data_IF_949931146853
#
_entry.id   IF_949931146853
#
_cell.length_a   1.000
_cell.length_b   1.000
_cell.length_c   1.000
_cell.angle_alpha   90.00
_cell.angle_beta   90.00
_cell.angle_gamma   90.00
#
_symmetry.space_group_name_H-M   'P 1'
#
loop_
_entity.id
_entity.type
_entity.pdbx_description
1 polymer ?
#
# COMPACT_ATOMS: atom_id res chain seq x y z
N UNK A 1 -14.65 -11.62 -5.36
CA UNK A 1 -13.44 -11.47 -6.34
C UNK A 1 -11.93 -11.07 -5.14
N UNK A 2 -11.42 -12.33 -5.14
CA UNK A 2 -10.35 -12.62 -4.32
C UNK A 2 -9.17 -11.46 -5.44
N UNK A 3 -8.64 -10.32 -4.78
CA UNK A 3 -7.91 -9.51 -5.49
C UNK A 3 -5.92 -10.27 -5.23
N UNK A 4 -6.14 -11.16 -6.00
CA UNK A 4 -4.84 -11.79 -6.03
C UNK A 4 -3.80 -11.25 -7.43
N UNK A 5 -3.04 -10.24 -7.11
CA UNK A 5 -1.52 -9.53 -8.08
C UNK A 5 -1.47 -10.29 -8.46
N UNK A 6 -1.19 -11.81 -8.06
CA UNK A 6 -0.69 -13.01 -7.85
C UNK A 6 -1.09 -14.11 -8.66
N UNK A 7 -0.57 -14.78 -9.74
CA UNK A 7 -1.11 -16.02 -10.53
C UNK A 7 -2.27 -16.55 -9.32
N UNK A 8 -3.56 -16.60 -9.97
CA UNK A 8 -4.59 -17.45 -8.93
C UNK A 8 -4.48 -18.95 -9.56
N UNK A 9 -3.94 -19.60 -8.71
CA UNK A 9 -4.09 -21.16 -8.88
C UNK A 9 -2.76 -22.07 -8.68
N UNK A 10 -1.33 -21.17 -7.61
CA UNK A 10 -0.30 -22.04 -7.26
C UNK A 10 0.18 -21.47 -6.17
N UNK A 11 -0.43 -20.85 -5.25
CA UNK A 11 -0.38 -20.21 -3.63
C UNK A 11 -0.90 -21.25 -2.81
N UNK A 12 -0.50 -22.33 -2.26
CA UNK A 12 -0.42 -23.04 -1.62
C UNK A 12 0.00 -22.42 -0.11
N UNK A 13 -0.90 -22.19 1.17
CA UNK A 13 -0.47 -21.97 2.22
C UNK A 13 0.48 -23.16 3.02
N UNK A 14 1.77 -22.52 3.15
CA UNK A 14 2.30 -23.20 3.80
C UNK A 14 2.35 -24.46 4.85
N UNK A 15 2.86 -25.50 5.06
CA UNK A 15 2.01 -26.44 6.25
C UNK A 15 2.81 -25.86 7.42
N UNK A 16 1.79 -25.57 8.29
CA UNK A 16 1.79 -24.89 9.76
C UNK A 16 1.58 -23.52 9.99
N UNK A 17 1.31 -22.86 8.48
CA UNK A 17 0.64 -21.52 8.88
C UNK A 17 -0.68 -21.15 8.77
N UNK A 18 -1.09 -20.51 9.70
CA UNK A 18 -2.29 -20.15 9.73
C UNK A 18 -2.96 -19.24 8.83
N UNK A 19 -3.50 -18.77 8.56
CA UNK A 19 -4.68 -17.91 7.76
C UNK A 19 -5.89 -17.53 7.83
N UNK A 20 -5.90 -15.82 8.46
CA UNK A 20 -6.64 -15.31 9.11
C UNK A 20 -7.26 -14.50 7.81
N UNK A 21 -8.40 -14.18 7.18
CA UNK A 21 -9.29 -13.43 6.24
C UNK A 21 -10.35 -12.51 6.95
N UNK A 22 -10.01 -11.23 7.05
CA UNK A 22 -11.28 -10.52 7.07
C UNK A 22 -11.72 -10.00 5.83
N UNK A 23 -13.06 -10.39 6.21
CA UNK A 23 -14.22 -9.83 4.64
C UNK A 23 -14.03 -8.31 4.53
N UNK A 24 -13.42 -7.85 3.29
CA UNK A 24 -13.43 -6.21 3.54
C UNK A 24 -14.51 -5.91 2.72
N UNK A 25 -15.79 -5.12 3.29
CA UNK A 25 -16.58 -4.88 2.17
C UNK A 25 -16.62 -3.54 1.68
N UNK A 26 -16.68 -2.92 0.51
CA UNK A 26 -16.86 -1.56 0.39
C UNK A 26 -18.28 -0.89 0.19
N UNK A 27 -18.15 -0.13 0.58
CA UNK A 27 -20.02 0.42 0.27
C UNK A 27 -20.23 1.07 -1.12
N UNK A 28 -19.01 1.15 -1.55
CA UNK A 28 -19.04 2.03 -3.43
C UNK A 28 -18.82 1.29 -4.12
N UNK A 29 -19.54 0.95 -5.03
CA UNK A 29 -19.51 0.00 -6.20
C UNK A 29 -18.26 0.48 -6.99
N UNK A 30 -18.26 1.45 -7.08
CA UNK A 30 -16.80 2.30 -8.05
C UNK A 30 -15.63 2.06 -7.63
N UNK A 31 -15.32 1.57 -5.78
CA UNK A 31 -14.01 1.54 -5.29
C UNK A 31 -13.77 -0.21 -5.75
N UNK A 32 -14.55 -0.80 -5.55
CA UNK A 32 -14.60 -2.38 -6.07
C UNK A 32 -14.16 -2.68 -7.61
N UNK A 33 -14.90 -2.19 -8.19
CA UNK A 33 -14.44 -2.06 -10.11
C UNK A 33 -13.72 -1.06 -10.28
N UNK A 34 -13.08 -0.02 -9.80
CA UNK A 34 -12.04 0.71 -9.98
C UNK A 34 -11.02 0.28 -9.90
N UNK A 35 -10.75 -0.74 -8.91
CA UNK A 35 -9.61 -1.98 -8.98
C UNK A 35 -9.33 -2.40 -10.00
N UNK A 36 -10.01 -2.90 -10.21
CA UNK A 36 -9.78 -3.66 -11.82
C UNK A 36 -9.47 -2.41 -12.66
N UNK A 37 -10.03 -1.64 -13.05
CA UNK A 37 -10.07 -0.44 -13.94
C UNK A 37 -8.33 0.31 -13.80
N UNK A 38 -8.17 0.34 -12.47
CA UNK A 38 -6.24 0.70 -11.75
C UNK A 38 -5.57 -0.23 -12.32
N UNK A 39 -5.80 -1.63 -12.54
CA UNK A 39 -4.64 -2.48 -12.58
C UNK A 39 -4.96 -2.21 -14.13
N UNK A 40 -5.71 -2.36 -14.63
CA UNK A 40 -5.87 -1.92 -16.56
C UNK A 40 -5.62 -0.99 -17.11
N UNK A 41 -5.31 0.48 -16.09
CA UNK A 41 -5.20 1.49 -16.22
C UNK A 41 -3.56 1.37 -15.91
N UNK A 42 -2.69 0.83 -15.06
CA UNK A 42 -1.53 0.85 -14.75
C UNK A 42 -0.85 0.65 -15.37
N UNK A 43 -1.25 -0.97 -16.21
CA UNK A 43 -0.35 -1.49 -17.35
C UNK A 43 -0.43 -0.87 -18.65
N UNK A 44 -1.20 -0.06 -18.69
CA UNK A 44 -1.97 0.72 -20.44
C UNK A 44 -1.46 1.85 -20.65
N UNK A 45 -1.31 2.54 -21.35
CA UNK A 45 -0.44 4.27 -21.73
C UNK A 45 -1.93 4.66 -21.46
N UNK A 46 -2.26 4.68 -19.96
CA UNK A 46 -3.24 6.03 -19.43
C UNK A 46 -2.47 7.74 -19.32
N UNK A 47 -3.50 8.80 -19.56
CA UNK A 47 -3.11 9.59 -19.46
C UNK A 47 -2.55 10.21 -17.78
N UNK A 48 -2.01 10.83 -17.66
CA UNK A 48 -1.56 11.32 -16.00
C UNK A 48 -2.37 11.84 -15.45
N UNK A 49 -3.69 12.13 -15.88
CA UNK A 49 -5.13 12.61 -15.64
C UNK A 49 -5.74 11.26 -15.03
N UNK A 50 -5.65 10.01 -15.84
CA UNK A 50 -6.39 8.89 -15.58
C UNK A 50 -5.45 8.01 -14.25
N UNK A 51 -3.91 8.39 -14.04
CA UNK A 51 -3.11 8.10 -13.06
C UNK A 51 -3.64 8.85 -11.63
N UNK A 52 -3.57 9.93 -11.63
CA UNK A 52 -4.08 10.74 -10.56
C UNK A 52 -5.50 10.40 -10.43
N UNK A 53 -6.88 10.54 -10.96
CA UNK A 53 -8.22 9.81 -10.04
C UNK A 53 -7.65 8.22 -9.78
N UNK A 54 -7.32 7.32 -10.37
CA UNK A 54 -7.09 6.43 -9.96
C UNK A 54 -6.10 6.07 -8.76
N UNK A 55 -4.98 6.59 -8.54
CA UNK A 55 -3.93 6.29 -7.45
C UNK A 55 -5.22 7.54 -6.29
N UNK A 56 -6.01 8.54 -6.08
CA UNK A 56 -6.63 8.85 -5.41
C UNK A 56 -7.43 7.46 -4.78
N UNK A 57 -8.36 7.09 -5.74
CA UNK A 57 -9.59 5.74 -5.18
C UNK A 57 -8.49 5.01 -4.64
N UNK A 58 -7.60 4.37 -4.78
CA UNK A 58 -6.81 3.51 -4.52
C UNK A 58 -6.41 3.40 -2.85
N UNK A 59 -5.82 4.83 -2.66
CA UNK A 59 -5.22 5.54 -1.16
C UNK A 59 -6.60 5.29 -0.28
N UNK A 60 -7.52 5.64 -0.88
CA UNK A 60 -8.88 5.76 0.07
C UNK A 60 -9.30 4.50 0.55
N UNK A 61 -9.36 3.25 -0.65
CA UNK A 61 -9.83 1.73 -0.59
C UNK A 61 -8.81 1.14 0.32
N UNK A 62 -7.33 1.73 0.48
CA UNK A 62 -6.45 0.96 1.46
C UNK A 62 -6.94 1.56 3.14
N UNK A 63 -6.74 2.61 3.10
CA UNK A 63 -7.41 3.33 4.13
C UNK A 63 -8.73 2.95 4.49
N UNK A 64 -9.76 2.74 4.41
CA UNK A 64 -10.94 2.10 4.66
C UNK A 64 -10.98 0.35 4.47
N UNK A 65 -9.77 -0.46 4.17
CA UNK A 65 -9.56 -1.53 4.28
C UNK A 65 -8.64 -2.17 5.61
N UNK A 66 -7.82 -0.92 6.14
CA UNK A 66 -7.40 -0.75 6.73
C UNK A 66 -8.29 -0.57 8.40
N UNK A 67 -9.14 0.76 8.04
CA UNK A 67 -10.19 0.46 9.28
C UNK A 67 -10.98 -0.52 9.80
N UNK A 68 -11.43 -1.37 8.81
CA UNK A 68 -12.21 -2.31 8.91
C UNK A 68 -11.20 -3.83 9.54
N UNK A 69 -10.23 -3.99 9.27
CA UNK A 69 -9.16 -4.90 9.82
C UNK A 69 -8.70 -4.47 10.93
N UNK A 70 -8.91 -3.21 11.60
CA UNK A 70 -8.28 -2.64 12.55
C UNK A 70 -9.78 -2.72 13.92
N UNK A 71 -11.22 -2.87 12.83
CA UNK A 71 -12.28 -2.99 13.71
C UNK A 71 -13.00 -4.60 13.70
N UNK A 72 -12.30 -5.46 13.62
CA UNK A 72 -12.03 -7.12 13.64
C UNK A 72 -12.62 -7.32 14.79
N UNK A 73 -13.49 -8.03 15.38
CA UNK A 73 -13.78 -8.55 16.42
C UNK A 73 -13.32 -8.73 17.65
N UNK A 74 -13.16 -8.24 18.35
CA UNK A 74 -12.51 -7.86 19.75
C UNK A 74 -11.61 -9.26 19.84
N UNK A 75 -12.13 -10.03 20.01
CA UNK A 75 -11.74 -11.80 20.64
C UNK A 75 -10.49 -11.77 19.54
N UNK A 76 -10.32 -11.83 18.70
CA UNK A 76 -9.49 -11.90 17.71
C UNK A 76 -8.29 -11.46 18.03
N UNK A 77 -8.27 -10.17 18.12
CA UNK A 77 -7.40 -9.06 18.26
C UNK A 77 -6.75 -9.59 19.94
N UNK A 78 -7.34 -10.14 20.57
CA UNK A 78 -7.37 -10.40 21.92
C UNK A 78 -6.39 -12.01 21.92
N UNK A 79 -6.87 -13.13 20.61
CA UNK A 79 -6.45 -14.25 20.69
C UNK A 79 -4.78 -13.96 19.58
N UNK A 80 -4.50 -12.97 18.86
CA UNK A 80 -3.10 -12.13 18.20
C UNK A 80 -2.38 -12.02 19.42
N UNK A 81 -2.60 -11.21 20.88
CA UNK A 81 -2.15 -10.90 22.03
C UNK A 81 -1.38 -11.84 22.86
N UNK A 82 -2.46 -12.74 22.75
CA UNK A 82 -2.37 -14.29 23.49
C UNK A 82 -1.24 -15.13 23.17
N UNK A 83 -1.10 -15.15 21.73
CA UNK A 83 -0.19 -15.82 21.18
C UNK A 83 1.52 -14.94 21.11
N UNK A 84 1.32 -13.63 21.24
CA UNK A 84 2.69 -13.21 21.48
C UNK A 84 3.97 -13.12 20.69
N UNK A 85 3.54 -12.93 19.03
CA UNK A 85 4.18 -12.64 18.06
C UNK A 85 5.34 -12.14 18.50
N UNK A 86 6.09 -12.75 18.10
CA UNK A 86 8.07 -12.41 18.24
C UNK A 86 7.84 -10.82 16.62
N UNK A 87 7.21 -10.94 15.41
CA UNK A 87 7.82 -10.54 14.70
C UNK A 87 6.51 -10.01 13.97
N UNK A 88 6.20 -9.34 13.15
CA UNK A 88 5.30 -8.88 12.61
C UNK A 88 6.24 -8.38 10.89
N UNK A 89 5.47 -8.78 9.73
CA UNK A 89 5.95 -8.62 8.48
C UNK A 89 4.83 -8.03 7.72
N UNK A 90 5.10 -6.79 7.12
CA UNK A 90 3.89 -5.90 6.22
C UNK A 90 4.64 -5.71 4.86
N UNK A 91 3.68 -5.64 3.88
CA UNK A 91 4.55 -5.08 2.32
C UNK A 91 4.06 -3.83 2.45
N UNK A 92 4.63 -3.30 1.73
CA UNK A 92 5.04 -1.68 1.54
C UNK A 92 3.77 -0.94 1.56
N UNK A 93 3.13 -1.68 0.31
CA UNK A 93 1.95 -1.05 -0.49
C UNK A 93 0.76 -1.27 0.43
N UNK A 94 0.95 -1.69 1.92
CA UNK A 94 -0.18 -1.17 2.99
C UNK A 94 0.23 -1.16 4.35
N UNK A 95 -0.24 -0.11 5.06
CA UNK A 95 -0.16 0.77 6.28
C UNK A 95 -0.70 -0.43 7.39
N UNK A 96 -1.43 -1.19 6.98
CA UNK A 96 -2.13 -2.02 8.15
C UNK A 96 -1.94 -2.80 9.18
N UNK A 97 -0.91 -3.82 8.21
CA UNK A 97 0.22 -4.75 8.91
C UNK A 97 0.74 -3.83 10.19
N UNK A 98 1.29 -2.31 10.20
CA UNK A 98 2.11 -1.79 11.12
C UNK A 98 1.08 -1.79 12.00
N UNK A 99 -0.43 -0.90 11.53
CA UNK A 99 -1.01 -1.00 12.60
C UNK A 99 -1.96 -1.79 13.08
N UNK A 100 -2.03 -2.88 12.55
CA UNK A 100 -2.16 -4.24 13.77
C UNK A 100 -1.02 -5.16 14.48
N UNK A 101 0.34 -5.09 14.28
CA UNK A 101 1.15 -5.13 14.88
C UNK A 101 1.45 -4.15 16.20
N UNK A 102 1.47 -3.22 15.95
CA UNK A 102 1.12 -1.63 17.15
C UNK A 102 -0.20 -2.06 18.12
N UNK A 103 -1.31 -2.18 17.34
CA UNK A 103 -2.56 -3.13 18.31
C UNK A 103 -2.12 -4.17 19.29
N UNK A 104 -1.25 -5.29 18.74
CA UNK A 104 -1.07 -6.56 19.44
C UNK A 104 -0.05 -6.59 20.46
N UNK A 105 0.51 -5.48 20.18
CA UNK A 105 1.92 -4.92 20.99
C UNK A 105 3.46 -5.90 19.97
N UNK A 106 3.06 -5.85 19.28
CA UNK A 106 4.33 -6.75 18.24
C UNK A 106 5.20 -5.50 17.61
N UNK A 107 6.68 -5.64 18.98
CA UNK A 107 8.00 -4.21 18.40
C UNK A 107 8.66 -4.41 17.48
N UNK A 108 8.73 -6.23 17.32
CA UNK A 108 9.69 -6.31 16.00
C UNK A 108 8.66 -5.79 14.03
N UNK A 109 9.16 -5.25 13.42
CA UNK A 109 8.81 -4.98 12.32
C UNK A 109 9.24 -5.30 10.99
N UNK A 110 9.60 -6.05 10.09
CA UNK A 110 10.26 -6.09 8.63
C UNK A 110 8.94 -5.49 7.76
N UNK A 111 9.53 -4.44 7.45
CA UNK A 111 9.08 -3.84 5.93
C UNK A 111 9.80 -4.37 4.63
N UNK A 112 8.94 -4.82 4.02
CA UNK A 112 9.18 -5.65 2.46
C UNK A 112 8.87 -4.59 1.82
N UNK A 113 9.46 -4.19 1.32
CA UNK A 113 9.32 -3.05 -0.54
C UNK A 113 9.94 -4.26 -1.64
N UNK A 114 9.15 -3.18 -3.04
CA UNK A 114 9.60 -4.11 -4.08
C UNK A 114 11.59 -3.82 -4.23
N UNK A 115 12.05 -4.63 -4.81
CA UNK A 115 13.31 -4.37 -5.46
C UNK A 115 14.49 -3.86 -3.97
N UNK A 116 15.68 -2.85 -4.53
CA UNK A 116 16.23 -2.42 -3.73
C UNK A 116 15.94 -0.98 -3.69
N UNK A 117 14.61 -0.85 -4.04
CA UNK A 117 14.34 0.70 -3.84
C UNK A 117 13.16 0.62 -2.79
N UNK A 118 13.87 2.19 -2.00
CA UNK A 118 12.76 2.79 -0.89
C UNK A 118 12.08 3.40 -1.81
N UNK A 119 10.72 3.41 -1.37
CA UNK A 119 9.48 4.29 -2.73
C UNK A 119 9.26 5.46 -1.26
N UNK A 120 9.03 6.63 -1.82
CA UNK A 120 9.38 7.89 -1.00
C UNK A 120 8.23 7.72 0.27
N UNK A 121 7.12 7.47 0.31
CA UNK A 121 6.10 7.43 0.84
C UNK A 121 6.79 6.57 1.87
N UNK A 122 7.34 5.40 1.93
CA UNK A 122 7.91 4.17 2.94
C UNK A 122 9.23 5.15 3.63
N UNK A 123 9.24 5.33 2.80
CA UNK A 123 11.13 6.38 2.97
C UNK A 123 10.73 7.31 4.36
N UNK A 124 9.42 8.52 4.24
CA UNK A 124 8.97 9.34 5.09
C UNK A 124 8.49 8.57 6.33
N UNK A 125 7.59 7.49 6.24
CA UNK A 125 7.38 6.58 7.48
C UNK A 125 7.77 5.98 8.24
N UNK A 126 8.92 5.59 7.79
CA UNK A 126 10.95 5.19 8.62
C UNK A 126 11.57 6.67 9.04
N UNK A 127 11.27 7.76 9.23
CA UNK A 127 11.97 8.76 8.97
C UNK A 127 13.14 9.10 8.32
N UNK A 128 13.08 8.58 6.78
CA UNK A 128 14.48 8.60 6.08
C UNK A 128 13.81 9.88 5.35
N UNK A 129 15.17 11.02 5.11
CA UNK A 129 14.84 12.87 4.45
C UNK A 129 14.64 11.97 3.04
N UNK A 130 13.45 12.19 1.92
CA UNK A 130 13.36 12.64 0.80
C UNK A 130 13.67 13.65 0.31
N UNK A 131 13.97 13.77 -1.16
CA UNK A 131 14.04 15.23 -1.51
C UNK A 131 13.37 14.90 -3.03
N UNK A 132 12.25 15.68 -2.89
CA UNK A 132 11.01 15.64 -4.03
C UNK A 132 11.55 16.64 -5.21
N UNK A 133 12.71 17.34 -5.04
CA UNK A 133 13.53 17.67 -6.63
C UNK A 133 14.49 16.74 -7.06
N UNK A 134 14.83 15.36 -6.36
CA UNK A 134 15.48 14.36 -6.88
C UNK A 134 15.32 12.91 -6.97
N UNK A 135 13.82 12.42 -6.17
CA UNK A 135 12.91 11.46 -6.19
C UNK A 135 12.49 11.88 -6.65
N UNK A 136 12.03 10.64 -8.38
CA UNK A 136 10.46 10.61 -9.09
C UNK A 136 9.53 10.23 -8.73
N UNK A 137 8.61 10.97 -8.66
CA UNK A 137 7.32 10.78 -8.24
C UNK A 137 6.78 9.54 -9.03
N UNK A 138 5.86 8.36 -8.03
CA UNK A 138 5.72 6.96 -8.60
C UNK A 138 4.64 6.95 -9.23
N UNK A 139 3.77 7.99 -9.91
CA UNK A 139 3.27 8.73 -10.74
C UNK A 139 3.57 9.37 -12.06
N UNK A 140 5.20 9.99 -11.89
CA UNK A 140 5.68 10.59 -12.76
C UNK A 140 6.41 9.37 -14.11
N UNK A 141 6.23 9.96 -15.20
CA UNK A 141 7.10 9.42 -16.19
C UNK A 141 8.73 9.63 -16.25
N UNK A 142 9.01 10.43 -14.92
CA UNK A 142 10.35 10.97 -14.58
C UNK A 142 11.10 9.50 -14.50
N UNK A 143 12.82 9.80 -14.86
CA UNK A 143 13.70 9.05 -14.25
C UNK A 143 14.85 9.70 -12.94
N UNK A 144 15.59 9.13 -12.63
CA UNK A 144 16.96 9.59 -11.93
C UNK A 144 17.28 10.86 -12.50
N UNK A 145 17.34 10.77 -13.86
CA UNK A 145 17.46 12.04 -14.43
C UNK A 145 16.71 13.00 -15.00
N UNK A 146 16.48 13.99 -14.41
CA UNK A 146 15.21 14.81 -14.29
C UNK A 146 15.82 16.39 -14.49
N UNK A 147 15.40 17.18 -15.71
CA UNK A 147 15.85 18.45 -16.28
C UNK A 147 15.49 19.76 -15.24
N UNK A 148 15.79 20.71 -15.21
CA UNK A 148 15.18 21.71 -14.12
C UNK A 148 13.72 21.67 -13.77
N UNK A 149 12.89 22.02 -15.02
CA UNK A 149 11.31 22.22 -15.06
C UNK A 149 10.88 20.75 -14.73
N UNK A 150 11.35 19.98 -14.98
CA UNK A 150 10.86 18.22 -14.61
C UNK A 150 11.07 17.95 -12.82
N UNK A 151 12.14 18.77 -12.23
CA UNK A 151 12.16 18.74 -11.18
C UNK A 151 11.37 19.35 -10.37
N UNK A 152 11.09 20.65 -11.09
CA UNK A 152 9.86 21.37 -10.45
C UNK A 152 8.27 21.00 -10.48
N UNK A 153 7.96 19.95 -11.62
CA UNK A 153 6.32 19.36 -11.71
C UNK A 153 7.25 18.18 -10.76
N UNK A 154 7.92 17.99 -10.58
CA UNK A 154 8.02 16.70 -9.96
C UNK A 154 7.83 17.16 -8.38
N UNK A 155 8.58 17.94 -8.27
CA UNK A 155 8.10 18.75 -6.25
C UNK A 155 6.24 19.02 -6.32
N UNK A 156 6.18 19.83 -7.45
CA UNK A 156 4.23 19.73 -7.39
C UNK A 156 3.37 18.32 -7.60
N UNK A 157 4.07 17.76 -7.82
CA UNK A 157 3.82 15.89 -8.04
C UNK A 157 3.60 15.45 -6.30
N UNK A 158 4.54 15.77 -5.23
CA UNK A 158 5.09 15.42 -4.21
C UNK A 158 4.09 16.21 -3.51
N UNK A 159 3.91 17.39 -3.75
CA UNK A 159 2.79 18.63 -2.79
C UNK A 159 1.56 18.41 -3.04
N UNK A 160 1.16 17.92 -3.90
CA UNK A 160 -0.18 17.52 -4.25
C UNK A 160 -0.35 16.22 -3.22
N UNK A 161 -1.09 16.08 -3.09
CA UNK A 161 -1.82 14.83 -1.98
C UNK A 161 -1.91 14.08 -2.35
N UNK A 162 -1.32 13.53 -3.69
CA UNK A 162 -1.42 12.40 -4.13
C UNK A 162 0.12 11.56 -3.93
N UNK A 163 -0.49 10.96 -2.68
CA UNK A 163 0.66 9.40 -2.80
C UNK A 163 -0.58 8.61 -2.88
N UNK A 164 0.37 7.56 -3.43
CA UNK A 164 0.22 5.99 -3.85
C UNK A 164 -0.52 5.49 -2.62
N UNK A 165 -0.11 6.35 -1.34
CA UNK A 165 -0.68 5.91 0.03
C UNK A 165 -0.92 6.86 1.06
#
# INVERSE_FOLDING_TARGET
MEMSMVVAGDLTIPAGVTEFRVPIEFSDKMKTEGLAIFQTMMFNKGSAYDLWWTGQEFKDMRIEACQQMLEVDPKIIDSFKAENFDLAIGHFHDLCPLAIAEKVDVKKVVWITHGTSVYDFTAVQIGLRTFPSFVPHPLSSYGDQMAFIDRLINVIWHLSTLDFV
#
